data_IF_752358492877
#
_entry.id   IF_752358492877
#
_cell.length_a   1.000
_cell.length_b   1.000
_cell.length_c   1.000
_cell.angle_alpha   90.00
_cell.angle_beta   90.00
_cell.angle_gamma   90.00
#
_symmetry.space_group_name_H-M   'P 1'
#
loop_
_entity.id
_entity.type
_entity.pdbx_description
1 polymer ?
#
# COMPACT_ATOMS: atom_id res chain seq x y z
N UNK A 1 2.35 11.35 -26.36
CA UNK A 1 2.13 12.56 -25.80
C UNK A 1 3.13 13.32 -26.78
N UNK A 2 2.52 14.47 -27.26
CA UNK A 2 3.29 15.03 -28.07
C UNK A 2 4.08 16.66 -26.82
N UNK A 3 4.83 16.90 -27.31
CA UNK A 3 5.90 17.86 -26.07
C UNK A 3 6.31 18.72 -27.06
N UNK A 4 6.54 18.77 -28.29
CA UNK A 4 7.52 19.30 -29.07
C UNK A 4 7.73 21.24 -28.94
N UNK A 5 6.15 21.55 -28.29
CA UNK A 5 5.93 22.71 -27.65
C UNK A 5 5.72 23.26 -26.78
N UNK A 6 5.95 22.97 -25.62
CA UNK A 6 5.87 22.39 -24.47
C UNK A 6 6.95 23.75 -23.75
N UNK A 7 6.72 24.53 -22.80
CA UNK A 7 7.73 25.30 -22.12
C UNK A 7 8.36 23.89 -20.82
N UNK A 8 9.83 24.34 -20.74
CA UNK A 8 10.78 23.37 -20.60
C UNK A 8 9.53 22.79 -19.11
N UNK A 9 9.90 23.35 -18.07
CA UNK A 9 9.45 23.21 -16.70
C UNK A 9 7.65 22.42 -16.74
N UNK A 10 6.50 22.81 -17.77
CA UNK A 10 5.47 22.18 -18.44
C UNK A 10 5.99 21.14 -18.94
N UNK A 11 6.51 20.87 -19.36
CA UNK A 11 6.89 19.19 -20.65
C UNK A 11 6.85 18.29 -19.32
N UNK A 12 7.75 18.85 -18.34
CA UNK A 12 8.63 17.80 -16.85
C UNK A 12 7.42 17.56 -16.29
N UNK A 13 6.08 19.05 -15.84
CA UNK A 13 5.31 18.22 -15.17
C UNK A 13 4.51 17.46 -15.46
N UNK A 14 3.88 17.31 -16.83
CA UNK A 14 2.67 16.63 -17.51
C UNK A 14 3.54 16.06 -17.83
N UNK A 15 4.61 15.41 -18.61
CA UNK A 15 5.56 13.87 -18.46
C UNK A 15 4.93 12.99 -17.10
N UNK A 16 5.32 13.86 -16.04
CA UNK A 16 6.00 12.98 -15.19
C UNK A 16 4.31 12.78 -13.96
N UNK A 17 3.65 13.50 -14.50
CA UNK A 17 1.88 13.37 -14.23
C UNK A 17 1.41 12.74 -14.71
N UNK A 18 1.67 12.31 -15.71
CA UNK A 18 1.17 11.10 -16.79
C UNK A 18 2.15 9.78 -16.53
N UNK A 19 3.47 9.95 -16.20
CA UNK A 19 4.03 8.50 -15.71
C UNK A 19 3.13 7.85 -14.83
N UNK A 20 2.93 8.96 -13.42
CA UNK A 20 2.47 8.34 -12.15
C UNK A 20 0.75 7.91 -12.71
N UNK A 21 0.23 8.59 -13.57
CA UNK A 21 -1.20 7.99 -14.41
C UNK A 21 -1.26 6.45 -14.49
N UNK A 22 0.06 6.21 -15.35
CA UNK A 22 -0.01 4.94 -15.90
C UNK A 22 0.69 4.01 -14.70
N UNK A 23 1.13 4.62 -13.29
CA UNK A 23 1.63 3.36 -12.37
C UNK A 23 0.28 3.43 -11.98
N UNK A 24 -0.17 4.44 -11.57
CA UNK A 24 -1.28 4.10 -10.94
C UNK A 24 -2.53 3.16 -11.95
N UNK A 25 -2.29 3.35 -13.04
CA UNK A 25 -3.36 2.02 -13.75
C UNK A 25 -2.78 0.20 -13.95
N UNK A 26 -1.36 0.71 -13.66
CA UNK A 26 -0.83 -0.35 -13.23
C UNK A 26 -1.17 -1.11 -11.97
N UNK A 27 -1.50 -0.10 -10.81
CA UNK A 27 -1.73 -0.54 -9.74
C UNK A 27 -2.99 -1.21 -9.57
N UNK A 28 -4.00 -0.51 -10.26
CA UNK A 28 -5.47 -0.85 -10.36
C UNK A 28 -5.72 -2.11 -10.90
N UNK A 29 -4.64 -2.16 -12.48
CA UNK A 29 -4.75 -3.81 -12.98
C UNK A 29 -3.75 -4.65 -12.67
N UNK A 30 -2.91 -4.30 -11.36
CA UNK A 30 -2.20 -5.69 -10.98
C UNK A 30 -2.10 -7.35 -10.90
N UNK A 31 -3.65 -7.63 -10.04
CA UNK A 31 -3.94 -8.71 -10.24
C UNK A 31 -4.25 -9.30 -12.29
N UNK A 32 -5.56 -8.30 -12.31
CA UNK A 32 -6.12 -8.66 -13.61
C UNK A 32 -5.26 -8.57 -14.99
N UNK A 33 -3.94 -8.33 -14.84
CA UNK A 33 -3.04 -8.25 -15.88
C UNK A 33 -3.38 -8.30 -16.81
N UNK A 34 -4.26 -6.69 -16.92
CA UNK A 34 -4.91 -5.91 -18.00
C UNK A 34 -3.77 -5.35 -18.76
N UNK A 35 -3.08 -5.23 -19.99
CA UNK A 35 -2.55 -4.85 -20.93
C UNK A 35 -2.43 -3.07 -20.55
N UNK A 36 -1.49 -2.41 -20.14
CA UNK A 36 -1.40 -1.18 -19.54
C UNK A 36 -1.07 -0.76 -21.13
N UNK A 37 -1.52 0.49 -21.46
CA UNK A 37 -1.24 1.09 -22.68
C UNK A 37 0.25 1.60 -22.63
N UNK A 38 0.73 1.56 -24.15
CA UNK A 38 2.32 1.70 -24.25
C UNK A 38 2.01 2.94 -24.36
N UNK A 39 2.88 3.63 -24.01
CA UNK A 39 3.75 4.97 -23.81
C UNK A 39 4.20 5.45 -24.97
N UNK A 40 4.20 6.47 -25.63
CA UNK A 40 5.05 7.80 -26.39
C UNK A 40 5.35 8.45 -25.91
N UNK A 41 6.31 9.38 -26.23
CA UNK A 41 6.63 10.98 -26.55
C UNK A 41 6.70 10.66 -27.87
N UNK A 42 6.54 11.79 -28.40
CA UNK A 42 6.98 12.71 -29.83
C UNK A 42 7.47 13.90 -29.44
N UNK A 43 8.57 14.37 -30.28
CA UNK A 43 9.50 15.71 -29.66
C UNK A 43 9.64 15.92 -31.45
N UNK A 44 10.04 17.73 -31.41
CA UNK A 44 10.32 17.77 -33.03
C UNK A 44 11.61 18.29 -32.83
N UNK A 45 12.78 18.21 -33.40
CA UNK A 45 14.07 18.62 -33.26
C UNK A 45 14.15 19.18 -34.30
N UNK A 46 14.38 20.87 -34.16
CA UNK A 46 14.87 21.42 -35.68
C UNK A 46 16.04 20.91 -36.35
N UNK A 47 15.89 20.81 -37.38
CA UNK A 47 17.35 20.16 -38.18
C UNK A 47 17.43 21.25 -39.08
N UNK A 48 16.73 22.47 -39.61
CA UNK A 48 16.76 23.52 -40.15
C UNK A 48 15.89 24.62 -40.13
N UNK A 49 15.96 25.43 -39.24
CA UNK A 49 14.70 26.34 -38.79
C UNK A 49 14.59 27.45 -39.85
N UNK A 50 15.82 27.50 -40.95
CA UNK A 50 15.35 28.79 -42.24
C UNK A 50 14.21 27.67 -43.10
N UNK A 51 14.69 26.45 -43.26
CA UNK A 51 13.55 25.20 -44.28
C UNK A 51 12.36 25.20 -43.07
N UNK A 52 12.61 24.98 -42.16
CA UNK A 52 11.33 24.54 -41.12
C UNK A 52 11.34 23.15 -41.34
N UNK A 53 12.47 23.01 -40.80
CA UNK A 53 12.82 21.10 -41.68
C UNK A 53 12.74 20.55 -39.84
N UNK A 54 12.33 19.50 -39.72
CA UNK A 54 11.99 19.19 -38.21
C UNK A 54 11.99 17.00 -38.48
N UNK A 55 13.23 16.71 -37.33
CA UNK A 55 12.95 15.33 -37.28
C UNK A 55 12.05 15.09 -36.13
N UNK A 56 10.96 13.96 -36.52
CA UNK A 56 10.15 13.36 -35.18
C UNK A 56 10.79 12.60 -34.53
N UNK A 57 10.56 12.27 -33.47
CA UNK A 57 11.22 11.19 -32.39
C UNK A 57 10.22 10.87 -31.47
N UNK A 58 10.27 9.06 -32.09
CA UNK A 58 9.53 8.57 -30.78
C UNK A 58 10.25 7.57 -30.21
N UNK A 59 9.77 8.60 -28.72
CA UNK A 59 10.66 7.57 -27.51
C UNK A 59 9.37 6.62 -26.77
N UNK A 60 10.06 5.69 -26.47
CA UNK A 60 8.85 5.03 -26.02
C UNK A 60 9.52 4.61 -24.53
N UNK A 61 8.57 5.82 -23.44
CA UNK A 61 8.99 5.68 -22.16
C UNK A 61 8.98 4.52 -21.43
N UNK A 62 10.04 4.31 -20.87
CA UNK A 62 10.28 2.98 -19.86
C UNK A 62 9.06 3.86 -18.25
N UNK A 63 8.01 3.28 -17.97
CA UNK A 63 7.21 3.27 -17.43
C UNK A 63 8.12 2.68 -16.07
N UNK A 64 8.23 3.61 -14.74
CA UNK A 64 9.31 3.10 -13.64
C UNK A 64 8.28 1.57 -13.27
N UNK A 65 9.03 0.95 -12.46
CA UNK A 65 8.33 0.13 -12.13
C UNK A 65 7.65 0.66 -10.63
N UNK A 66 5.88 0.34 -9.92
CA UNK A 66 5.39 0.58 -9.31
C UNK A 66 6.48 0.83 -7.48
N UNK A 67 7.26 -0.75 -7.57
CA UNK A 67 7.92 -0.07 -6.68
C UNK A 67 8.92 0.52 -6.56
N UNK A 68 9.45 1.14 -7.42
CA UNK A 68 10.49 2.19 -7.40
C UNK A 68 9.16 3.26 -6.89
N UNK A 69 8.67 3.70 -6.86
CA UNK A 69 7.68 4.60 -5.92
C UNK A 69 7.68 4.13 -4.84
N UNK A 70 8.14 2.87 -4.35
CA UNK A 70 8.12 2.47 -3.08
C UNK A 70 9.52 2.17 -2.46
N UNK A 71 10.65 2.34 -3.02
CA UNK A 71 11.29 2.35 -2.34
C UNK A 71 12.01 3.18 -1.18
N UNK A 72 11.90 4.15 -1.11
CA UNK A 72 11.91 5.54 -0.73
C UNK A 72 10.82 5.80 0.32
N UNK A 73 10.38 5.08 1.50
CA UNK A 73 8.92 4.93 1.70
C UNK A 73 9.22 5.74 2.90
N UNK A 74 10.59 6.50 3.67
CA UNK A 74 10.64 7.55 4.30
C UNK A 74 10.38 9.14 3.62
N UNK A 75 10.61 9.10 2.05
CA UNK A 75 9.99 10.27 1.50
C UNK A 75 8.18 10.26 0.84
N UNK A 76 7.83 9.76 1.25
CA UNK A 76 6.13 9.50 1.20
C UNK A 76 6.33 11.39 0.73
N UNK A 77 5.98 11.78 -0.54
CA UNK A 77 5.72 12.73 -0.83
C UNK A 77 4.63 14.01 -0.43
N UNK A 78 3.72 13.48 1.03
CA UNK A 78 3.12 13.85 1.73
C UNK A 78 2.98 14.52 2.96
N UNK A 79 3.37 15.55 2.84
CA UNK A 79 3.89 16.10 4.65
C UNK A 79 2.55 16.87 4.47
N UNK A 80 1.51 16.50 5.26
CA UNK A 80 0.47 16.98 5.49
C UNK A 80 1.04 17.29 7.23
N UNK A 81 1.60 18.11 7.53
CA UNK A 81 1.63 18.74 8.35
C UNK A 81 1.14 20.01 8.83
N UNK A 82 -0.32 19.70 9.45
CA UNK A 82 -1.69 20.37 9.72
C UNK A 82 -0.89 21.29 10.77
N UNK A 83 0.46 20.73 11.86
CA UNK A 83 1.06 21.45 12.55
C UNK A 83 1.83 22.41 12.15
N UNK A 84 2.26 22.46 10.95
CA UNK A 84 3.54 23.61 10.10
C UNK A 84 2.45 24.89 10.11
N UNK A 85 1.35 24.90 9.86
CA UNK A 85 0.44 26.31 10.15
C UNK A 85 -0.38 26.52 11.25
N UNK A 86 0.22 27.61 11.61
CA UNK A 86 -0.55 28.20 12.91
C UNK A 86 -2.19 28.32 13.05
N UNK A 87 -2.92 28.11 11.78
CA UNK A 87 -3.86 27.91 11.53
C UNK A 87 -4.10 26.69 10.22
N UNK A 88 -4.31 25.69 10.87
CA UNK A 88 -4.73 24.64 9.62
C UNK A 88 -5.77 25.18 9.43
N UNK A 89 -5.70 25.47 8.05
CA UNK A 89 -7.12 25.85 6.96
C UNK A 89 -8.17 24.43 7.13
N UNK A 90 -9.54 24.63 7.42
CA UNK A 90 -10.75 23.75 7.54
C UNK A 90 -10.06 22.99 6.63
N UNK A 91 -10.47 23.12 5.39
CA UNK A 91 -10.33 22.52 4.17
C UNK A 91 -8.76 21.26 3.89
N UNK A 92 -7.94 21.71 4.66
CA UNK A 92 -6.82 20.80 4.53
C UNK A 92 -7.52 19.38 5.78
N UNK A 93 -8.29 19.66 6.67
CA UNK A 93 -8.90 18.79 7.67
C UNK A 93 -9.40 17.52 6.79
N UNK A 94 -10.35 18.18 5.65
CA UNK A 94 -10.85 17.07 4.81
C UNK A 94 -10.51 16.54 4.27
N UNK A 95 -8.71 16.47 3.89
CA UNK A 95 -7.76 15.45 3.21
C UNK A 95 -6.68 14.45 4.40
N UNK A 96 -7.19 14.45 5.05
CA UNK A 96 -6.47 14.20 6.67
C UNK A 96 -6.75 12.33 5.85
N UNK A 97 -7.92 11.75 5.77
CA UNK A 97 -7.93 10.37 5.61
C UNK A 97 -6.59 9.90 4.72
N UNK A 98 -6.09 10.69 3.78
CA UNK A 98 -4.79 10.29 3.11
C UNK A 98 -3.72 9.66 4.14
N UNK A 99 -3.67 10.38 5.06
CA UNK A 99 -2.39 9.41 5.84
C UNK A 99 -2.61 7.88 6.25
N UNK A 100 -4.16 7.75 6.44
CA UNK A 100 -4.48 6.38 6.73
C UNK A 100 -4.75 6.01 5.31
N UNK A 101 -4.85 6.20 4.67
CA UNK A 101 -5.02 5.31 3.14
C UNK A 101 -3.08 4.95 2.93
N UNK A 102 -2.65 5.91 3.18
CA UNK A 102 -0.74 5.65 3.02
C UNK A 102 -0.56 4.64 4.17
N UNK A 103 -0.84 4.65 5.61
CA UNK A 103 -0.79 3.65 6.50
C UNK A 103 -1.54 2.06 6.12
N UNK A 104 -2.60 2.40 5.43
CA UNK A 104 -3.30 0.97 5.71
C UNK A 104 -2.53 0.59 4.21
N UNK A 105 -1.71 0.69 2.96
CA UNK A 105 -1.08 0.57 1.95
C UNK A 105 -0.10 -0.23 2.58
N UNK A 106 0.81 0.83 3.35
CA UNK A 106 2.49 0.28 4.04
C UNK A 106 1.74 -0.85 4.88
N UNK A 107 1.35 -1.06 5.25
CA UNK A 107 0.53 -2.24 6.14
C UNK A 107 0.60 -3.66 5.28
N UNK A 108 -0.12 -3.56 4.54
CA UNK A 108 -0.58 -4.66 3.50
C UNK A 108 1.07 -5.02 2.59
N UNK A 109 1.70 -4.01 2.48
CA UNK A 109 2.96 -3.93 1.52
C UNK A 109 3.06 -5.22 2.88
N UNK A 110 3.95 -4.20 3.99
CA UNK A 110 4.46 -5.29 5.05
C UNK A 110 3.72 -6.60 5.38
N UNK A 111 2.97 -6.72 5.02
CA UNK A 111 2.30 -8.35 5.16
C UNK A 111 2.70 -9.36 4.22
N UNK A 112 2.74 -8.88 2.55
CA UNK A 112 2.50 -9.40 1.59
C UNK A 112 4.34 -10.00 1.93
N UNK A 113 5.19 -8.57 1.91
CA UNK A 113 6.71 -8.45 1.90
C UNK A 113 7.13 -9.44 3.05
N UNK A 114 7.00 -9.65 3.89
CA UNK A 114 7.48 -10.29 4.99
C UNK A 114 6.75 -11.43 5.09
N UNK A 115 5.96 -12.11 4.26
CA UNK A 115 5.03 -13.70 4.40
C UNK A 115 4.15 -13.34 5.69
N UNK A 116 3.69 -12.51 5.70
CA UNK A 116 2.39 -12.75 7.22
C UNK A 116 0.98 -12.49 6.81
N UNK A 117 1.00 -13.35 6.04
CA UNK A 117 -0.11 -14.11 5.54
C UNK A 117 -1.68 -13.89 6.70
N UNK A 118 -1.42 -14.42 7.97
CA UNK A 118 -2.59 -14.54 8.85
C UNK A 118 -2.46 -13.39 9.36
N UNK A 119 -1.55 -12.45 9.41
CA UNK A 119 -2.12 -10.66 10.21
C UNK A 119 -2.48 -10.33 8.64
N UNK A 120 -2.27 -10.29 7.79
CA UNK A 120 -2.96 -9.90 6.42
C UNK A 120 -4.97 -10.21 6.66
N UNK A 121 -4.65 -11.21 6.59
CA UNK A 121 -6.06 -11.98 6.39
C UNK A 121 -7.09 -11.63 7.89
N UNK A 122 -6.58 -11.12 9.44
CA UNK A 122 -6.95 -10.89 10.07
C UNK A 122 -6.81 -9.73 10.96
N UNK A 123 -6.09 -9.20 11.19
CA UNK A 123 -5.31 -7.49 12.04
C UNK A 123 -5.66 -6.94 11.45
N UNK A 124 -5.07 -6.50 9.44
CA UNK A 124 -5.60 -5.26 9.41
C UNK A 124 -7.07 -5.15 8.91
N UNK A 125 -7.74 -3.58 9.30
CA UNK A 125 -8.84 -3.37 9.62
C UNK A 125 -9.56 -2.76 8.07
N UNK A 126 -9.85 -4.66 7.44
CA UNK A 126 -10.50 -4.03 5.94
C UNK A 126 -11.65 -3.27 6.33
N UNK A 127 -12.87 -3.14 7.32
CA UNK A 127 -13.95 -2.31 7.41
C UNK A 127 -12.85 -1.06 7.33
N UNK A 128 -12.25 -0.65 8.19
CA UNK A 128 -11.88 0.61 7.92
C UNK A 128 -11.65 1.14 6.36
N UNK A 129 -10.64 0.03 5.46
CA UNK A 129 -9.86 0.42 4.38
C UNK A 129 -11.39 0.11 3.55
N UNK A 130 -12.30 -0.16 3.70
CA UNK A 130 -13.57 0.08 2.48
C UNK A 130 -14.08 1.42 2.83
N UNK A 131 -13.97 1.94 3.88
CA UNK A 131 -14.75 3.27 4.36
C UNK A 131 -13.81 4.03 3.90
N UNK A 132 -12.44 3.96 4.10
CA UNK A 132 -11.42 4.89 3.32
C UNK A 132 -11.76 5.19 1.82
N UNK A 133 -11.53 3.67 1.18
CA UNK A 133 -11.49 4.13 -0.42
C UNK A 133 -13.32 4.52 -0.36
N UNK A 134 -14.09 4.42 -0.39
CA UNK A 134 -15.54 4.93 -0.37
C UNK A 134 -15.24 6.53 -0.19
N UNK A 135 -14.87 6.63 0.83
CA UNK A 135 -14.36 8.52 0.90
C UNK A 135 -13.52 8.70 0.12
N UNK A 136 -12.60 8.35 -0.34
CA UNK A 136 -11.54 8.98 -1.61
C UNK A 136 -12.35 8.97 -2.63
N UNK A 137 -13.43 7.76 -3.18
CA UNK A 137 -14.17 8.41 -4.38
C UNK A 137 -15.09 9.38 -3.75
N UNK A 138 -15.53 9.88 -2.98
CA UNK A 138 -16.64 11.18 -2.24
C UNK A 138 -15.62 12.27 -2.71
N UNK A 139 -14.32 12.18 -1.75
CA UNK A 139 -13.52 13.46 -1.93
C UNK A 139 -12.40 14.01 -2.96
N UNK A 140 -12.28 13.10 -3.71
CA UNK A 140 -11.61 13.33 -4.79
C UNK A 140 -11.45 13.17 -6.23
N UNK A 141 -12.86 14.13 -6.45
CA UNK A 141 -13.50 14.37 -7.45
C UNK A 141 -13.25 15.49 -8.18
N UNK A 142 -13.42 15.92 -9.63
CA UNK A 142 -12.58 16.63 -10.14
C UNK A 142 -13.28 18.31 -9.95
N UNK A 143 -14.66 17.94 -9.08
CA UNK A 143 -15.20 18.82 -8.94
C UNK A 143 -14.75 19.84 -7.49
N UNK A 144 -14.51 18.77 -6.25
CA UNK A 144 -13.95 19.74 -5.20
C UNK A 144 -12.47 20.01 -5.46
N UNK A 145 -11.69 19.32 -6.40
CA UNK A 145 -10.21 19.61 -6.57
C UNK A 145 -10.36 20.67 -7.12
N UNK A 146 -11.28 21.41 -8.18
CA UNK A 146 -11.44 22.34 -8.83
C UNK A 146 -11.96 23.43 -7.52
N UNK A 147 -12.71 23.41 -6.69
CA UNK A 147 -13.02 24.10 -5.44
C UNK A 147 -11.98 24.63 -4.62
N UNK A 148 -11.10 23.58 -4.14
CA UNK A 148 -10.02 23.09 -3.89
C UNK A 148 -8.65 24.58 -4.60
N UNK A 149 -8.11 24.49 -5.56
CA UNK A 149 -7.70 25.30 -6.41
C UNK A 149 -8.20 26.91 -6.42
N UNK A 150 -9.60 27.12 -6.34
CA UNK A 150 -10.01 28.55 -6.25
C UNK A 150 -10.05 28.66 -5.24
N UNK A 151 -9.90 28.17 -4.10
CA UNK A 151 -9.78 28.67 -2.74
C UNK A 151 -7.82 28.81 -2.25
N UNK A 152 -7.55 28.26 -3.40
CA UNK A 152 -6.01 29.09 -3.10
C UNK A 152 -5.50 30.30 -4.29
N UNK A 153 -6.64 30.78 -5.20
CA UNK A 153 -6.20 31.76 -6.22
C UNK A 153 -7.01 32.90 -5.72
N UNK A 154 -6.20 34.44 -5.54
CA UNK A 154 -5.45 35.18 -5.57
C UNK A 154 -5.58 36.41 -4.34
N UNK A 155 -4.40 36.53 -3.91
CA UNK A 155 -4.20 38.27 -3.37
C UNK A 155 -3.94 39.29 -4.56
N UNK A 156 -5.13 39.77 -5.00
CA UNK A 156 -4.47 40.68 -5.81
C UNK A 156 -3.98 41.88 -5.51
N UNK A 157 -2.65 41.71 -4.93
CA UNK A 157 -1.95 42.42 -4.51
C UNK A 157 -1.56 43.70 -6.06
N UNK A 158 -1.81 45.05 -5.85
CA UNK A 158 -1.14 45.99 -6.48
C UNK A 158 -0.22 45.57 -8.00
N UNK A 159 0.55 44.91 -7.53
CA UNK A 159 1.60 43.65 -8.71
C UNK A 159 1.17 42.67 -8.63
N UNK A 160 1.43 42.26 -10.69
CA UNK A 160 0.95 41.75 -11.54
C UNK A 160 1.14 40.00 -10.96
N UNK A 161 1.53 40.01 -9.50
CA UNK A 161 1.72 38.46 -9.62
C UNK A 161 0.94 38.00 -8.64
N UNK A 162 0.77 36.60 -9.23
CA UNK A 162 -0.33 35.41 -8.41
C UNK A 162 0.80 34.58 -7.88
N UNK A 163 0.74 34.55 -6.60
CA UNK A 163 1.05 34.42 -5.74
C UNK A 163 0.47 32.64 -5.41
N UNK A 164 1.10 31.39 -5.71
CA UNK A 164 -0.01 29.95 -6.18
C UNK A 164 0.91 29.31 -4.99
N UNK A 165 0.80 29.11 -3.76
CA UNK A 165 1.15 28.37 -2.73
C UNK A 165 0.40 26.58 -2.37
N UNK A 166 1.45 26.08 -3.61
CA UNK A 166 0.43 24.17 -3.50
C UNK A 166 2.01 23.62 -3.43
N UNK A 167 1.91 23.05 -2.48
CA UNK A 167 2.74 21.62 -2.37
C UNK A 167 1.92 20.61 -2.24
N UNK A 168 1.65 20.11 -3.54
CA UNK A 168 0.14 18.91 -3.20
C UNK A 168 0.99 17.91 -4.45
N UNK A 169 1.42 16.61 -3.89
CA UNK A 169 1.82 15.76 -4.75
C UNK A 169 0.14 15.02 -5.40
N UNK A 170 -1.09 14.98 -5.53
CA UNK A 170 -2.03 14.37 -5.19
C UNK A 170 -2.42 13.08 -6.17
N UNK A 171 -0.99 13.31 -7.30
CA UNK A 171 -0.76 12.60 -8.34
C UNK A 171 -0.51 11.25 -7.55
N UNK A 172 0.28 10.71 -6.79
CA UNK A 172 0.81 9.46 -5.83
C UNK A 172 -0.58 9.15 -4.91
N UNK A 173 -1.27 9.67 -4.85
CA UNK A 173 -2.65 9.43 -3.83
C UNK A 173 -3.48 8.42 -5.07
N UNK A 174 -3.96 8.57 -6.15
CA UNK A 174 -4.37 7.63 -6.94
C UNK A 174 -3.75 6.04 -7.27
N UNK A 175 -2.34 6.06 -7.04
CA UNK A 175 -1.58 5.28 -7.20
C UNK A 175 -1.59 4.46 -5.15
N UNK A 176 -1.65 4.69 -4.53
CA UNK A 176 -1.85 4.31 -3.38
C UNK A 176 -3.52 3.78 -3.07
N UNK A 177 -4.17 4.54 -3.48
CA UNK A 177 -5.76 4.05 -3.51
C UNK A 177 -6.17 2.89 -4.53
N UNK A 178 -5.85 2.67 -5.80
CA UNK A 178 -5.69 1.25 -6.56
C UNK A 178 -4.87 0.40 -6.15
N UNK A 179 -3.84 0.37 -5.18
CA UNK A 179 -3.13 -0.12 -4.53
C UNK A 179 -3.71 -0.81 -3.55
N UNK A 180 -4.42 -0.03 -2.51
CA UNK A 180 -5.82 -0.25 -1.54
C UNK A 180 -6.45 -1.25 -1.76
N UNK A 181 -7.42 -1.09 -2.91
CA UNK A 181 -8.45 -1.23 -4.11
C UNK A 181 -7.94 -2.89 -4.15
N UNK A 182 -6.48 -3.38 -4.30
CA UNK A 182 -6.25 -4.44 -5.46
C UNK A 182 -5.85 -5.66 -4.10
N UNK A 183 -5.26 -4.71 -2.97
CA UNK A 183 -5.44 -5.76 -1.49
C UNK A 183 -6.46 -5.66 -0.68
N UNK A 184 -7.68 -4.88 -1.06
CA UNK A 184 -9.02 -5.56 -0.61
C UNK A 184 -9.81 -6.56 -1.42
N UNK A 185 -9.20 -6.86 -2.71
CA UNK A 185 -9.77 -7.42 -3.46
C UNK A 185 -9.45 -8.90 -3.08
N UNK A 186 -8.10 -9.13 -2.84
CA UNK A 186 -7.69 -10.25 -2.52
C UNK A 186 -8.11 -10.55 -1.18
N UNK A 187 -8.11 -9.60 0.15
CA UNK A 187 -8.70 -10.17 1.04
C UNK A 187 -10.26 -10.55 0.99
N UNK A 188 -10.81 -9.84 -0.03
CA UNK A 188 -12.56 -10.39 -0.19
C UNK A 188 -12.44 -11.63 -0.96
N UNK A 189 -11.67 -12.46 -1.39
CA UNK A 189 -10.76 -13.83 -2.31
C UNK A 189 -11.03 -14.43 -0.84
N UNK A 190 -10.37 -14.03 0.44
CA UNK A 190 -10.51 -14.95 1.29
C UNK A 190 -11.17 -14.82 2.68
N UNK A 191 -12.21 -13.96 2.57
CA UNK A 191 -12.98 -13.23 3.94
C UNK A 191 -13.91 -14.26 4.01
N UNK A 192 -14.62 -15.19 3.51
CA UNK A 192 -15.40 -16.57 3.93
C UNK A 192 -14.62 -17.78 4.11
N UNK A 193 -13.03 -17.79 4.18
CA UNK A 193 -12.15 -18.64 4.40
C UNK A 193 -11.91 -17.79 5.96
N UNK A 194 -12.60 -17.28 6.74
CA UNK A 194 -11.94 -16.75 7.73
C UNK A 194 -13.17 -17.23 8.74
N UNK A 195 -13.26 -17.91 10.20
CA UNK A 195 -13.93 -18.89 10.50
C UNK A 195 -13.79 -17.65 12.22
N UNK A 196 -15.02 -17.07 12.16
CA UNK A 196 -14.86 -16.17 13.82
C UNK A 196 -15.65 -17.07 14.75
N UNK A 197 -15.02 -17.70 15.65
CA UNK A 197 -15.07 -18.52 16.97
C UNK A 197 -14.82 -17.82 18.57
N UNK A 198 -15.17 -17.89 19.64
CA UNK A 198 -14.47 -17.30 20.46
C UNK A 198 -13.50 -16.33 20.43
N UNK A 199 -14.28 -15.28 20.04
CA UNK A 199 -13.04 -13.73 20.27
C UNK A 199 -11.51 -14.21 18.83
N UNK A 200 -11.61 -15.37 18.35
CA UNK A 200 -10.89 -15.62 17.76
C UNK A 200 -11.30 -15.80 15.97
N UNK A 201 -10.06 -14.84 14.76
CA UNK A 201 -10.36 -15.06 13.52
C UNK A 201 -9.54 -16.53 13.01
N UNK A 202 -9.83 -17.50 12.79
CA UNK A 202 -9.30 -18.50 12.46
C UNK A 202 -9.30 -18.97 11.04
N UNK A 203 -8.18 -19.30 10.40
CA UNK A 203 -7.92 -19.43 9.23
C UNK A 203 -7.06 -20.64 9.25
N UNK A 204 -7.23 -21.79 8.22
CA UNK A 204 -6.61 -23.02 8.14
C UNK A 204 -4.82 -22.88 7.29
N UNK A 205 -4.58 -23.94 7.45
CA UNK A 205 -3.45 -23.74 7.35
C UNK A 205 -3.37 -23.99 5.22
N UNK A 206 -4.21 -25.18 4.98
CA UNK A 206 -4.34 -24.66 3.54
C UNK A 206 -4.71 -23.53 3.28
N UNK A 207 -5.72 -22.61 3.50
CA UNK A 207 -5.63 -21.50 3.32
C UNK A 207 -4.50 -20.42 3.38
N UNK A 208 -3.58 -20.24 4.08
CA UNK A 208 -2.38 -19.86 4.46
C UNK A 208 -1.96 -20.34 3.09
N UNK A 209 -1.60 -21.73 2.96
CA UNK A 209 -1.01 -21.89 1.42
C UNK A 209 -1.37 -21.89 0.25
N UNK A 210 -2.49 -21.62 0.13
CA UNK A 210 -3.10 -20.94 -1.12
C UNK A 210 -2.80 -19.34 -1.23
N UNK A 211 -2.70 -18.69 0.05
CA UNK A 211 -2.54 -17.63 -0.10
C UNK A 211 -1.23 -17.42 -0.35
N UNK A 212 0.09 -18.04 0.01
CA UNK A 212 1.59 -18.12 -0.03
C UNK A 212 1.67 -18.02 -1.60
N UNK A 213 1.21 -19.12 -2.37
CA UNK A 213 1.33 -19.58 -3.40
C UNK A 213 0.82 -18.59 -4.50
N UNK A 214 -0.52 -18.22 -4.12
CA UNK A 214 -1.09 -17.45 -5.31
C UNK A 214 -0.50 -15.64 -4.80
N UNK A 215 -0.65 -15.42 -3.84
CA UNK A 215 -0.31 -14.06 -3.59
C UNK A 215 0.85 -13.38 -3.57
N UNK A 216 1.23 -14.47 -2.82
CA UNK A 216 2.93 -13.85 -2.51
C UNK A 216 3.80 -14.25 -3.69
N UNK A 217 3.91 -15.73 -4.05
CA UNK A 217 4.82 -16.02 -5.08
C UNK A 217 4.67 -15.82 -6.11
N UNK A 218 3.18 -15.89 -6.91
CA UNK A 218 2.78 -15.58 -8.21
C UNK A 218 2.14 -14.44 -8.51
N UNK A 219 1.70 -13.58 -7.83
CA UNK A 219 1.40 -12.18 -8.01
C UNK A 219 2.41 -11.34 -7.31
N UNK A 220 2.74 -11.29 -6.12
CA UNK A 220 3.59 -10.36 -5.92
C UNK A 220 5.28 -10.50 -6.16
N UNK A 221 5.68 -12.09 -6.41
CA UNK A 221 7.42 -12.61 -6.50
C UNK A 221 8.05 -12.67 -5.41
N UNK A 222 7.74 -12.64 -4.54
CA UNK A 222 8.30 -12.34 -3.29
C UNK A 222 9.01 -13.69 -2.59
N UNK A 223 10.14 -14.29 -3.25
CA UNK A 223 10.56 -15.52 -3.12
C UNK A 223 11.01 -16.06 -2.00
N UNK A 224 11.54 -15.26 -0.57
CA UNK A 224 12.40 -15.31 0.49
C UNK A 224 11.02 -15.54 1.33
N UNK A 225 9.90 -14.18 1.33
CA UNK A 225 8.92 -14.34 2.16
C UNK A 225 8.02 -15.73 1.73
N UNK A 226 7.83 -16.00 0.27
CA UNK A 226 6.97 -17.20 0.33
C UNK A 226 8.16 -18.32 0.89
N UNK A 227 9.06 -18.79 0.86
CA UNK A 227 10.20 -19.54 1.16
C UNK A 227 9.44 -19.59 2.74
N UNK A 228 10.00 -18.80 3.69
CA UNK A 228 9.81 -18.74 5.17
C UNK A 228 8.52 -19.11 5.41
N UNK A 229 7.40 -19.09 4.95
CA UNK A 229 6.05 -18.68 4.93
C UNK A 229 5.94 -20.11 4.99
N UNK A 230 6.25 -21.07 3.54
CA UNK A 230 6.02 -22.25 3.57
C UNK A 230 6.86 -23.22 4.37
N UNK A 231 8.08 -22.91 4.79
CA UNK A 231 8.09 -23.60 5.96
C UNK A 231 7.68 -23.71 7.15
N UNK A 232 7.49 -22.61 7.76
CA UNK A 232 6.40 -22.47 8.58
C UNK A 232 5.55 -23.29 8.94
N UNK A 233 4.54 -23.27 7.72
CA UNK A 233 3.37 -23.85 7.17
C UNK A 233 3.36 -25.61 7.51
N UNK A 234 4.48 -26.07 6.67
CA UNK A 234 4.62 -26.94 6.73
C UNK A 234 5.02 -27.89 8.18
N UNK A 235 5.96 -27.40 9.13
CA UNK A 235 6.42 -27.28 10.24
C UNK A 235 4.51 -27.58 11.46
N UNK A 236 3.85 -26.70 11.14
CA UNK A 236 2.72 -26.68 11.74
C UNK A 236 2.08 -27.77 11.22
N UNK A 237 1.82 -28.31 10.08
CA UNK A 237 1.28 -29.26 9.22
C UNK A 237 2.11 -30.93 10.07
N UNK A 238 3.21 -30.47 10.24
CA UNK A 238 3.66 -32.19 11.10
C UNK A 238 3.32 -32.21 12.17
N UNK A 239 3.05 -30.43 13.21
CA UNK A 239 2.42 -30.90 14.39
C UNK A 239 1.50 -31.72 14.48
N UNK A 240 0.58 -30.89 13.57
CA UNK A 240 -0.94 -31.00 13.63
C UNK A 240 -1.44 -33.03 13.39
N UNK A 241 -0.41 -33.50 12.59
CA UNK A 241 -0.78 -34.71 12.13
C UNK A 241 -0.78 -35.38 13.44
N UNK A 242 0.65 -34.92 14.17
CA UNK A 242 0.99 -35.68 15.77
C UNK A 242 -0.18 -35.88 16.74
N UNK A 243 -1.37 -34.91 16.14
CA UNK A 243 -1.96 -34.12 17.05
C UNK A 243 -1.53 -33.22 17.99
N UNK A 244 -0.87 -32.38 18.23
CA UNK A 244 0.07 -32.11 18.83
C UNK A 244 0.03 -30.53 18.86
N UNK A 245 0.24 -29.68 19.76
CA UNK A 245 0.34 -28.04 19.66
C UNK A 245 1.48 -27.49 20.44
N UNK A 246 2.37 -26.42 19.60
CA UNK A 246 3.35 -26.48 20.19
C UNK A 246 3.48 -24.73 21.39
N UNK A 247 3.72 -24.94 22.27
CA UNK A 247 3.72 -23.86 22.87
C UNK A 247 5.17 -23.41 23.72
N UNK A 248 5.74 -22.30 23.39
CA UNK A 248 7.05 -21.54 23.83
C UNK A 248 6.62 -20.22 24.71
N UNK A 249 7.94 -20.52 25.89
CA UNK A 249 7.84 -19.04 26.47
C UNK A 249 8.23 -18.21 25.71
N UNK A 250 7.37 -16.55 26.66
CA UNK A 250 8.05 -15.45 25.78
C UNK A 250 9.05 -15.32 25.27
N UNK A 251 9.35 -14.97 24.12
CA UNK A 251 11.18 -14.63 23.85
C UNK A 251 11.49 -13.36 24.20
N UNK A 252 12.98 -12.98 24.28
CA UNK A 252 13.47 -11.86 24.62
C UNK A 252 13.32 -10.75 23.59
N UNK A 253 13.43 -11.02 22.41
CA UNK A 253 13.17 -10.40 20.93
C UNK A 253 11.92 -10.28 20.38
N UNK A 254 10.93 -9.89 20.43
CA UNK A 254 9.83 -10.58 20.05
C UNK A 254 9.65 -10.23 18.50
N UNK A 255 10.38 -9.05 18.19
CA UNK A 255 10.04 -8.08 16.95
C UNK A 255 10.95 -9.17 16.02
N UNK A 256 11.81 -9.08 16.17
CA UNK A 256 13.36 -10.18 15.46
C UNK A 256 12.59 -11.83 15.19
N UNK A 257 11.94 -12.20 16.27
CA UNK A 257 11.12 -13.84 15.94
C UNK A 257 10.27 -13.54 15.22
N UNK A 258 8.86 -12.48 15.23
CA UNK A 258 8.00 -12.27 14.50
C UNK A 258 8.23 -12.30 12.76
N UNK A 259 9.39 -11.09 13.09
CA UNK A 259 9.74 -10.91 11.12
C UNK A 259 10.42 -12.70 10.68
N UNK A 260 11.30 -13.38 11.46
CA UNK A 260 11.86 -14.85 11.07
C UNK A 260 10.68 -15.66 10.60
N UNK A 261 9.76 -15.63 11.52
CA UNK A 261 8.79 -16.92 11.84
C UNK A 261 7.42 -16.69 11.00
N UNK A 262 7.49 -15.68 10.04
CA UNK A 262 6.76 -15.06 9.50
C UNK A 262 5.30 -14.34 9.76
N UNK A 263 5.22 -14.21 10.81
CA UNK A 263 4.17 -13.43 11.88
C UNK A 263 3.92 -14.88 12.30
N UNK A 264 4.27 -15.82 12.27
CA UNK A 264 3.47 -16.73 13.13
C UNK A 264 4.20 -17.57 14.61
N UNK A 265 4.62 -16.50 15.45
CA UNK A 265 4.97 -16.67 16.48
C UNK A 265 4.01 -17.30 17.55
N UNK A 266 4.63 -18.69 18.14
CA UNK A 266 3.59 -19.26 18.99
C UNK A 266 3.58 -18.73 20.42
N UNK A 267 3.58 -17.90 20.61
CA UNK A 267 3.55 -16.90 21.72
C UNK A 267 1.94 -16.61 21.16
N UNK A 268 1.71 -15.70 20.31
CA UNK A 268 0.87 -14.73 19.64
C UNK A 268 0.07 -15.66 19.14
N UNK A 269 -0.12 -16.80 18.54
CA UNK A 269 -1.21 -17.59 18.01
C UNK A 269 -1.65 -18.62 19.25
N UNK A 270 -2.55 -18.91 18.30
CA UNK A 270 -3.43 -19.95 18.96
C UNK A 270 -3.61 -21.27 17.90
N UNK A 271 -3.52 -22.63 18.07
CA UNK A 271 -3.87 -23.91 17.60
C UNK A 271 -4.80 -24.63 17.28
N UNK A 272 -5.25 -25.11 16.42
CA UNK A 272 -6.36 -26.29 16.19
C UNK A 272 -5.91 -26.95 15.41
N UNK A 273 -5.57 -28.13 16.07
CA UNK A 273 -4.74 -29.36 15.48
C UNK A 273 -5.69 -30.20 14.90
N UNK A 274 -6.96 -30.15 15.01
CA UNK A 274 -8.24 -30.96 14.79
C UNK A 274 -8.76 -30.54 13.23
N UNK A 275 -8.91 -29.14 13.36
CA UNK A 275 -9.35 -28.41 11.96
C UNK A 275 -8.12 -27.85 11.23
N UNK A 276 -6.75 -27.86 11.77
CA UNK A 276 -5.55 -27.44 10.90
C UNK A 276 -5.75 -25.83 10.92
N UNK A 277 -5.94 -25.45 11.65
CA UNK A 277 -6.30 -23.77 11.75
C UNK A 277 -5.38 -22.89 12.82
N UNK A 278 -5.19 -22.05 12.70
CA UNK A 278 -4.19 -20.94 13.52
C UNK A 278 -5.23 -19.62 13.76
N UNK A 279 -5.02 -18.93 14.49
CA UNK A 279 -5.53 -17.11 15.10
C UNK A 279 -4.40 -17.17 15.60
N UNK A 280 -4.48 -15.70 15.65
CA UNK A 280 -3.94 -14.31 16.97
C UNK A 280 -4.83 -14.42 18.07
N UNK A 281 -3.89 -14.38 18.75
CA UNK A 281 -4.69 -14.57 20.03
C UNK A 281 -5.31 -12.91 20.92
N UNK A 282 -6.42 -12.88 20.06
CA UNK A 282 -6.66 -11.29 20.00
C UNK A 282 -7.23 -10.91 21.21
N UNK A 283 -7.20 -9.62 21.65
CA UNK A 283 -7.49 -9.53 23.19
C UNK A 283 -6.82 -10.03 24.35
N UNK A 284 -5.95 -10.95 24.24
CA UNK A 284 -4.63 -11.01 25.34
C UNK A 284 -4.13 -10.43 25.23
N UNK A 285 -3.15 -10.16 26.51
CA UNK A 285 -2.31 -9.66 26.78
C UNK A 285 -0.86 -10.99 27.28
N UNK A 286 0.18 -10.75 26.80
CA UNK A 286 1.41 -11.67 26.37
C UNK A 286 1.75 -12.77 27.57
N UNK A 287 1.80 -11.55 28.44
CA UNK A 287 2.39 -12.18 30.04
C UNK A 287 2.11 -11.00 31.01
N UNK A 288 1.94 -11.14 32.43
CA UNK A 288 1.70 -10.13 33.46
C UNK A 288 3.05 -9.15 33.49
N UNK A 289 4.34 -9.07 32.56
CA UNK A 289 5.09 -7.26 32.48
C UNK A 289 4.75 -6.68 31.25
N UNK A 290 4.21 -7.45 30.46
CA UNK A 290 3.71 -6.70 29.14
C UNK A 290 2.16 -6.39 29.18
N UNK A 291 1.85 -5.02 29.48
CA UNK A 291 0.76 -4.17 29.68
C UNK A 291 0.15 -4.06 27.99
N UNK A 292 0.30 -4.73 27.12
CA UNK A 292 -0.52 -4.51 25.68
C UNK A 292 -0.80 -5.84 25.23
N UNK A 293 -1.98 -5.33 24.25
CA UNK A 293 -2.54 -6.68 23.24
C UNK A 293 -1.59 -7.24 22.55
N UNK A 294 -2.10 -8.66 22.25
CA UNK A 294 -1.16 -8.90 20.95
C UNK A 294 -1.10 -8.40 19.69
N UNK A 295 -2.44 -7.63 19.34
CA UNK A 295 -2.67 -7.06 18.34
C UNK A 295 -2.06 -6.15 17.96
N UNK A 296 -1.56 -4.97 19.33
CA UNK A 296 -1.05 -4.34 19.43
C UNK A 296 0.52 -4.39 19.38
N UNK A 297 0.94 -5.36 18.72
CA UNK A 297 2.17 -5.56 18.64
C UNK A 297 2.31 -6.15 17.48
N UNK A 298 1.05 -7.11 16.79
CA UNK A 298 1.39 -7.29 15.91
C UNK A 298 1.07 -6.21 14.84
N UNK A 299 0.35 -4.85 14.82
CA UNK A 299 -0.12 -3.38 14.30
C UNK A 299 1.34 -3.00 14.58
N UNK A 300 1.86 -2.92 15.60
CA UNK A 300 3.21 -2.06 15.11
C UNK A 300 4.25 -2.70 14.48
N UNK A 301 4.38 -4.52 13.83
CA UNK A 301 5.55 -5.09 13.20
C UNK A 301 4.94 -4.73 12.03
N UNK A 302 3.43 -4.38 11.35
CA UNK A 302 3.24 -4.28 10.36
C UNK A 302 3.45 -2.79 10.43
N UNK A 303 4.01 -2.10 10.86
CA UNK A 303 3.89 -0.38 10.52
C UNK A 303 5.40 -0.76 9.57
N UNK A 304 5.56 -0.43 8.78
CA UNK A 304 6.92 -0.17 7.52
C UNK A 304 7.84 0.07 8.06
N UNK A 305 8.73 -0.64 8.54
CA UNK A 305 10.19 0.12 9.45
C UNK A 305 11.28 0.55 7.47
N UNK A 306 11.63 1.76 7.85
CA UNK A 306 12.28 2.71 7.45
C UNK A 306 13.48 2.15 6.77
#
# INVERSE_FOLDING_TARGET
>A
MDVSRGLNFQILVIVDAYRRFLVAQQAKNYIDKAKCPKFYYVYLTPVNLKEKEYEVTFEETKTPFFVDYFKDVNKLPFKFDTEYYQDPLPFYQEFNFIKDIISCVNECISAIKRGFALAFLTIINWNNIEKLLALSYEKLTLKRIKELIETFSIEKDNTKEIKLSMEYSLGKLWIYIYLLETFYKIYKEYENKIEIEEHRKWVKIETLRDFNEKIIKNHFKETSSYTLLDNELENFKKIFKEGNIETKPPSSNQERNFNAHAGLLYEFIDQDYKNYRLSYKLGEILDKDHKRKIEDYVKDYLKAWA
#
